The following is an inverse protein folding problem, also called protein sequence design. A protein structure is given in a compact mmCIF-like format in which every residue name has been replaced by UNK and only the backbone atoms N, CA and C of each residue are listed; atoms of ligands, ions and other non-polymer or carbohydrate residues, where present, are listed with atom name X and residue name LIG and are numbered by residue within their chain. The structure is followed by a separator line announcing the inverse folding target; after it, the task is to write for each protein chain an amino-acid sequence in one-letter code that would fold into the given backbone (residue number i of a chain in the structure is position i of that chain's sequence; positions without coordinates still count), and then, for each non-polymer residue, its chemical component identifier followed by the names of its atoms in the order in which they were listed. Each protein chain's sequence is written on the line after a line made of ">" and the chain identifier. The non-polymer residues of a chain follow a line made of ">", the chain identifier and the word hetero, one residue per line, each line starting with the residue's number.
data_IF_011409164969
#
_entry.id   IF_011409164969
#
_cell.length_a   1.000
_cell.length_b   1.000
_cell.length_c   1.000
_cell.angle_alpha   90.00
_cell.angle_beta   90.00
_cell.angle_gamma   90.00
#
_symmetry.space_group_name_H-M   'P 1'
#
loop_
_entity.id
_entity.type
_entity.pdbx_description
1 polymer ?
#
# COMPACT_ATOMS: atom_id res chain seq x y z
N UNK A 1 -25.29 -2.86 57.15
CA UNK A 1 -24.05 -2.82 57.23
C UNK A 1 -24.05 -2.79 55.39
N UNK A 2 -23.59 -1.76 55.07
CA UNK A 2 -23.82 -2.08 53.80
C UNK A 2 -22.00 -2.53 52.88
N UNK A 3 -22.76 -3.18 51.72
CA UNK A 3 -21.43 -3.96 51.37
C UNK A 3 -21.77 -3.30 49.62
N UNK A 4 -21.01 -2.08 49.36
CA UNK A 4 -20.54 -1.24 48.12
C UNK A 4 -18.95 -2.13 47.86
N UNK A 5 -19.27 -3.24 46.96
CA UNK A 5 -18.00 -3.67 46.39
C UNK A 5 -17.68 -2.62 45.14
N UNK A 6 -16.30 -2.68 45.20
CA UNK A 6 -16.14 -1.27 44.35
C UNK A 6 -15.56 -2.28 42.76
N UNK A 7 -16.08 -1.49 41.92
CA UNK A 7 -15.74 -2.38 40.90
C UNK A 7 -14.48 -1.90 40.17
N UNK A 8 -13.75 -3.00 40.25
CA UNK A 8 -12.08 -3.44 39.51
C UNK A 8 -11.55 -2.32 37.86
N UNK A 9 -10.83 -1.49 38.43
CA UNK A 9 -10.29 -0.01 37.14
C UNK A 9 -9.43 -1.70 36.63
N UNK A 10 -9.89 -1.44 35.57
CA UNK A 10 -9.35 -2.61 34.29
C UNK A 10 -8.11 -1.44 33.89
N UNK A 11 -6.84 -1.31 34.82
CA UNK A 11 -5.70 -0.91 34.40
C UNK A 11 -4.78 -2.25 34.16
N UNK A 12 -4.47 -2.19 32.76
CA UNK A 12 -3.37 -2.56 32.24
C UNK A 12 -3.73 -2.37 30.63
N UNK A 13 -3.35 -1.63 29.85
CA UNK A 13 -2.71 -1.93 28.34
C UNK A 13 -1.94 -2.20 28.22
N UNK A 14 -1.83 -3.69 28.04
CA UNK A 14 -0.48 -4.57 27.50
C UNK A 14 0.03 -3.73 26.44
N UNK A 15 1.25 -3.58 26.56
CA UNK A 15 2.06 -3.30 25.48
C UNK A 15 2.27 -4.11 24.32
N UNK A 16 1.55 -3.38 22.83
CA UNK A 16 1.96 -4.21 21.89
C UNK A 16 3.58 -4.47 21.81
N UNK A 17 3.81 -5.57 22.09
CA UNK A 17 5.06 -6.24 21.82
C UNK A 17 5.38 -5.46 21.11
N UNK A 18 7.00 -4.54 20.82
CA UNK A 18 7.69 -4.15 19.77
C UNK A 18 8.46 -5.24 18.92
N UNK A 19 7.24 -5.91 18.25
CA UNK A 19 7.35 -6.97 17.51
C UNK A 19 8.42 -6.60 16.25
N UNK A 20 9.95 -6.73 16.49
CA UNK A 20 10.74 -6.58 15.22
C UNK A 20 10.47 -6.97 14.16
N UNK A 21 9.37 -6.62 12.87
CA UNK A 21 8.32 -6.96 12.18
C UNK A 21 9.18 -7.76 11.49
N UNK A 22 9.22 -9.28 10.86
CA UNK A 22 9.19 -9.76 9.75
C UNK A 22 8.82 -8.90 8.29
N UNK A 23 9.82 -8.90 7.31
CA UNK A 23 9.58 -7.70 6.34
C UNK A 23 8.60 -8.21 5.95
N UNK A 24 7.22 -7.53 6.16
CA UNK A 24 6.34 -7.74 5.24
C UNK A 24 6.51 -7.83 3.69
N UNK A 25 5.71 -8.71 3.14
CA UNK A 25 5.30 -8.95 2.07
C UNK A 25 4.46 -7.79 1.19
N UNK A 26 4.70 -7.11 0.07
CA UNK A 26 4.15 -5.99 -0.58
C UNK A 26 2.18 -6.26 -0.51
N UNK A 27 2.07 -7.59 -0.33
CA UNK A 27 0.54 -7.75 -0.20
C UNK A 27 0.40 -8.00 1.27
N UNK A 28 0.83 -8.19 2.05
CA UNK A 28 0.72 -8.56 3.47
C UNK A 28 1.04 -6.61 4.22
N UNK A 29 1.47 -5.88 3.58
CA UNK A 29 1.57 -4.56 3.80
C UNK A 29 0.27 -3.92 3.41
N UNK A 30 -0.04 -3.93 2.02
CA UNK A 30 -1.46 -3.98 1.57
C UNK A 30 -2.62 -4.11 2.83
N UNK A 31 -2.81 -5.98 2.83
CA UNK A 31 -3.86 -6.11 4.44
C UNK A 31 -3.40 -5.14 5.77
N UNK A 32 -2.32 -4.69 6.39
CA UNK A 32 -1.95 -3.98 7.46
C UNK A 32 -3.01 -3.03 7.02
N UNK A 33 -2.25 -1.96 5.69
CA UNK A 33 -2.70 -0.22 5.49
C UNK A 33 -4.17 -0.48 5.32
N UNK A 34 -4.92 -1.46 4.79
CA UNK A 34 -6.34 -1.76 4.35
C UNK A 34 -7.19 -1.57 6.17
N UNK A 35 -6.63 -2.52 7.15
CA UNK A 35 -7.34 -2.77 8.40
C UNK A 35 -7.09 -1.60 8.94
N UNK A 36 -6.27 -0.84 8.89
CA UNK A 36 -5.68 0.48 9.32
C UNK A 36 -6.88 1.67 8.91
N UNK A 37 -7.09 1.37 7.74
CA UNK A 37 -8.28 2.69 6.92
C UNK A 37 -9.18 1.93 7.18
N UNK A 38 -10.00 0.48 6.98
CA UNK A 38 -11.19 -0.04 7.96
C UNK A 38 -11.58 0.54 9.46
N UNK A 39 -10.67 0.98 10.73
CA UNK A 39 -10.91 0.88 11.94
C UNK A 39 -10.59 2.25 11.71
N UNK A 40 -10.14 3.45 10.74
CA UNK A 40 -10.35 4.84 10.57
C UNK A 40 -11.70 5.17 9.98
N UNK A 41 -12.57 3.87 9.28
CA UNK A 41 -14.25 3.96 8.93
C UNK A 41 -13.95 4.65 7.43
N UNK A 42 -13.53 4.28 6.53
CA UNK A 42 -12.98 4.94 5.92
C UNK A 42 -14.20 4.22 4.48
N UNK A 43 -14.33 4.29 3.74
CA UNK A 43 -15.64 3.72 2.77
C UNK A 43 -14.98 2.81 1.94
N UNK A 44 -15.87 1.91 1.51
CA UNK A 44 -15.22 0.27 1.20
C UNK A 44 -14.86 0.45 -0.68
N UNK A 45 -15.26 1.86 -1.37
CA UNK A 45 -14.83 1.96 -2.89
C UNK A 45 -13.65 2.61 -2.56
N UNK A 46 -13.31 3.08 -1.58
CA UNK A 46 -11.49 3.81 -1.54
C UNK A 46 -10.55 2.55 -1.27
N UNK A 47 -11.05 1.73 -0.08
CA UNK A 47 -10.42 0.80 -0.20
C UNK A 47 -9.78 -0.03 -1.03
N UNK A 48 -11.17 -0.76 -1.99
CA UNK A 48 -11.04 -1.03 -3.64
C UNK A 48 -9.94 -0.15 -4.26
N UNK A 49 -10.08 1.14 -4.29
CA UNK A 49 -8.99 1.81 -5.13
C UNK A 49 -7.64 1.93 -4.66
N UNK A 50 -7.41 1.72 -3.29
CA UNK A 50 -5.81 1.58 -2.67
C UNK A 50 -5.74 -0.14 -3.13
N UNK A 51 -6.16 -1.05 -2.58
CA UNK A 51 -6.05 -2.22 -2.94
C UNK A 51 -5.78 -2.34 -4.60
N UNK A 52 -6.47 -2.18 -5.75
CA UNK A 52 -6.09 -2.06 -7.25
C UNK A 52 -4.85 -1.37 -7.44
N UNK A 53 -4.91 -0.05 -6.89
CA UNK A 53 -3.47 0.77 -7.35
C UNK A 53 -2.31 -0.18 -6.70
N UNK A 54 -2.24 -0.29 -5.46
CA UNK A 54 -0.89 -1.31 -5.08
C UNK A 54 -1.00 -2.47 -5.71
N UNK A 55 -1.72 -3.35 -6.23
CA UNK A 55 -1.31 -4.54 -6.86
C UNK A 55 -0.83 -4.40 -8.56
N UNK A 56 -1.30 -3.18 -9.01
CA UNK A 56 -0.39 -2.84 -10.37
C UNK A 56 1.17 -2.11 -9.57
N UNK A 57 1.62 -1.66 -8.74
CA UNK A 57 2.68 -1.52 -8.05
C UNK A 57 3.68 -2.92 -7.87
N UNK A 58 2.62 -3.70 -7.38
CA UNK A 58 3.34 -5.22 -6.95
C UNK A 58 3.21 -5.62 -8.09
N UNK A 59 2.79 -6.11 -8.90
CA UNK A 59 3.04 -6.60 -10.28
C UNK A 59 3.92 -6.21 -10.84
N UNK A 60 4.48 -4.79 -10.67
CA UNK A 60 5.58 -3.90 -11.57
C UNK A 60 6.93 -4.31 -11.37
N UNK A 61 6.62 -4.19 -9.63
CA UNK A 61 7.77 -4.78 -9.13
C UNK A 61 8.57 -5.86 -9.28
N UNK A 62 7.41 -7.22 -8.87
CA UNK A 62 7.81 -8.73 -9.06
C UNK A 62 8.21 -8.87 -10.41
N UNK A 63 7.63 -8.46 -11.33
CA UNK A 63 7.58 -8.62 -13.21
C UNK A 63 9.43 -8.29 -13.40
N UNK A 64 10.14 -7.10 -12.25
CA UNK A 64 11.02 -6.55 -12.66
C UNK A 64 12.26 -7.47 -11.55
N UNK A 65 12.27 -7.17 -10.56
CA UNK A 65 12.85 -7.63 -9.45
C UNK A 65 12.77 -8.86 -8.70
N UNK A 66 11.89 -10.00 -8.89
CA UNK A 66 11.18 -10.93 -8.31
C UNK A 66 10.32 -10.71 -6.94
N UNK A 67 10.44 -11.56 -5.66
CA UNK A 67 10.01 -11.40 -5.18
C UNK A 67 10.18 -10.03 -3.86
N UNK A 68 9.54 -9.49 -3.85
CA UNK A 68 10.23 -7.67 -3.27
C UNK A 68 8.88 -7.37 -1.97
N UNK A 69 9.88 -7.29 -1.13
CA UNK A 69 8.87 -7.15 0.68
C UNK A 69 9.53 -5.06 0.77
N UNK A 70 8.27 -5.12 1.64
CA UNK A 70 8.18 -3.54 1.83
C UNK A 70 9.35 -2.44 1.75
N UNK A 71 10.91 -3.46 3.03
CA UNK A 71 12.15 -2.60 3.12
C UNK A 71 12.59 -3.15 1.90
N UNK A 72 12.60 -3.48 1.05
CA UNK A 72 13.12 -3.49 -0.25
C UNK A 72 12.61 -2.34 -1.64
N UNK A 73 11.36 -1.80 -1.06
CA UNK A 73 11.39 -0.38 -1.90
C UNK A 73 12.07 0.32 -1.66
N UNK A 74 12.53 1.11 -2.27
CA UNK A 74 13.14 2.16 -2.55
C UNK A 74 12.60 3.62 -3.29
N UNK A 75 12.76 5.12 -2.69
CA UNK A 75 12.16 6.00 -3.70
C UNK A 75 12.64 5.69 -5.11
N UNK A 76 13.98 5.03 -5.68
CA UNK A 76 14.09 5.48 -7.38
C UNK A 76 13.07 4.13 -7.88
N UNK A 77 12.48 2.99 -6.71
CA UNK A 77 11.87 2.17 -7.49
C UNK A 77 10.32 2.70 -7.71
N UNK A 78 9.99 3.68 -6.64
CA UNK A 78 8.77 4.71 -6.65
C UNK A 78 8.78 5.14 -7.79
N UNK A 79 9.53 6.04 -8.01
CA UNK A 79 9.97 6.52 -9.50
C UNK A 79 9.87 6.02 -10.68
N UNK A 80 10.78 5.52 -10.72
CA UNK A 80 10.66 4.08 -11.69
C UNK A 80 9.39 3.69 -12.15
N UNK A 81 8.54 3.43 -10.86
CA UNK A 81 7.34 2.81 -11.23
C UNK A 81 6.82 3.92 -12.35
N UNK A 82 6.52 4.82 -11.05
CA UNK A 82 6.17 6.19 -12.09
C UNK A 82 6.01 6.80 -13.06
N UNK A 83 7.70 6.71 -13.98
CA UNK A 83 7.87 6.85 -15.03
C UNK A 83 7.44 6.01 -16.25
N UNK A 84 7.32 4.25 -15.99
CA UNK A 84 7.02 3.46 -16.41
C UNK A 84 5.44 3.90 -16.79
N UNK A 85 4.73 4.01 -15.41
CA UNK A 85 3.22 4.18 -16.21
C UNK A 85 2.84 5.23 -16.96
N UNK A 86 3.41 6.64 -16.71
CA UNK A 86 3.55 7.64 -17.67
C UNK A 86 3.94 7.46 -19.39
N UNK A 87 4.64 6.36 -19.43
CA UNK A 87 5.10 5.91 -20.73
C UNK A 87 4.74 5.03 -21.44
N UNK A 88 4.85 4.00 -20.45
CA UNK A 88 5.57 2.36 -20.74
C UNK A 88 4.31 1.53 -20.77
N UNK A 89 3.20 1.56 -19.59
CA UNK A 89 2.40 0.59 -19.32
C UNK A 89 1.60 0.57 -20.19
N UNK A 90 1.19 -0.52 -20.94
CA UNK A 90 0.04 -1.24 -22.11
C UNK A 90 -1.23 -1.23 -21.50
N UNK A 91 -2.04 -0.98 -22.30
CA UNK A 91 -3.44 -0.79 -21.96
C UNK A 91 -3.81 -2.07 -22.60
N UNK A 92 -4.60 -2.79 -21.46
CA UNK A 92 -5.38 -3.65 -21.53
C UNK A 92 -4.35 -5.12 -22.20
N UNK A 93 -3.43 -5.70 -21.25
CA UNK A 93 -2.59 -6.14 -21.90
C UNK A 93 -3.67 -8.09 -21.52
N UNK A 94 -3.92 -8.60 -22.42
CA UNK A 94 -4.54 -9.75 -21.74
C UNK A 94 -6.00 -9.61 -22.33
N UNK A 95 -6.67 -8.53 -23.01
CA UNK A 95 -8.29 -9.29 -23.77
C UNK A 95 -8.10 -8.82 -25.03
N UNK A 96 -8.65 -9.88 -25.61
CA UNK A 96 -8.35 -10.36 -27.11
C UNK A 96 -9.30 -9.30 -28.25
N UNK A 97 -10.23 -8.64 -26.87
CA UNK A 97 -10.90 -7.94 -28.57
C UNK A 97 -10.23 -6.03 -27.71
N UNK A 98 -9.62 -6.10 -27.07
CA UNK A 98 -9.20 -4.73 -26.84
C UNK A 98 -7.90 -4.49 -27.19
N UNK A 99 -7.14 -5.49 -26.95
CA UNK A 99 -5.63 -5.59 -27.51
C UNK A 99 -5.08 -4.65 -29.06
N UNK A 100 -6.05 -5.18 -29.77
CA UNK A 100 -6.14 -4.91 -31.10
C UNK A 100 -5.60 -3.41 -31.31
N UNK A 101 -7.15 -3.04 -30.64
CA UNK A 101 -7.41 -1.45 -30.99
C UNK A 101 -6.63 -0.38 -30.30
N UNK A 102 -5.95 -1.01 -29.21
CA UNK A 102 -4.92 -0.12 -28.43
C UNK A 102 -3.84 -0.83 -28.87
N UNK A 103 -3.37 -1.40 -29.84
CA UNK A 103 -2.28 -1.81 -29.98
C UNK A 103 -1.16 -0.51 -30.46
N UNK A 104 -0.09 -0.54 -29.73
CA UNK A 104 1.24 0.34 -29.89
C UNK A 104 0.76 1.68 -28.52
N UNK A 105 -0.80 1.81 -27.92
CA UNK A 105 -0.56 3.15 -27.44
C UNK A 105 -0.30 2.59 -25.76
N UNK A 106 0.80 3.22 -25.20
CA UNK A 106 1.50 3.24 -24.12
C UNK A 106 1.20 4.57 -22.92
N UNK A 107 1.46 4.12 -21.63
CA UNK A 107 1.14 5.27 -20.95
C UNK A 107 -0.19 5.57 -20.88
N UNK A 108 0.04 5.67 -19.05
CA UNK A 108 -1.42 6.41 -18.43
C UNK A 108 -1.82 7.77 -18.97
N UNK A 109 -2.86 8.35 -19.09
CA UNK A 109 -3.16 9.45 -18.66
C UNK A 109 -2.65 10.43 -17.00
N UNK A 110 -2.02 11.66 -17.72
CA UNK A 110 -1.47 12.57 -16.62
C UNK A 110 -2.73 11.96 -14.80
N UNK A 111 -4.10 12.16 -15.22
CA UNK A 111 -4.54 12.00 -14.25
C UNK A 111 -4.87 10.82 -13.59
N UNK A 112 -4.89 9.89 -14.22
CA UNK A 112 -4.28 8.10 -13.55
C UNK A 112 -2.87 7.70 -12.88
N UNK A 113 -2.08 8.72 -13.99
CA UNK A 113 -0.61 8.37 -13.06
C UNK A 113 -0.57 9.87 -11.96
N UNK A 114 -1.25 10.44 -11.56
CA UNK A 114 -1.52 11.21 -10.17
C UNK A 114 -2.58 10.22 -9.07
N UNK A 115 -3.61 9.93 -9.45
CA UNK A 115 -3.92 8.77 -8.80
C UNK A 115 -3.13 7.64 -7.95
N UNK A 116 -2.05 7.18 -8.72
CA UNK A 116 -1.32 6.09 -8.43
C UNK A 116 -0.27 6.99 -7.74
N UNK A 117 0.09 7.82 -7.92
CA UNK A 117 1.27 8.95 -6.54
C UNK A 117 0.43 9.19 -5.50
N UNK A 118 -0.77 9.63 -5.27
CA UNK A 118 -1.19 9.52 -3.86
C UNK A 118 -1.50 8.95 -3.40
N UNK A 119 -2.15 7.24 -4.06
CA UNK A 119 -2.50 5.65 -3.14
C UNK A 119 -0.81 5.47 -2.57
N UNK A 120 0.02 5.92 -3.65
CA UNK A 120 1.20 5.50 -3.58
C UNK A 120 2.26 6.61 -1.43
N UNK A 121 2.15 7.84 -1.95
CA UNK A 121 1.97 8.71 -0.75
C UNK A 121 1.45 7.94 0.17
N UNK A 122 0.03 7.87 0.52
CA UNK A 122 -0.53 7.62 1.28
C UNK A 122 -0.69 5.81 1.87
N UNK A 123 -0.25 5.31 1.11
CA UNK A 123 0.07 4.27 1.35
C UNK A 123 1.46 3.95 2.63
N UNK A 124 2.47 4.99 2.16
CA UNK A 124 3.57 4.51 2.64
C UNK A 124 3.55 5.79 4.15
N UNK A 125 2.70 6.68 3.98
CA UNK A 125 2.79 7.76 5.18
C UNK A 125 1.65 7.04 6.14
N UNK A 126 0.91 6.22 5.82
CA UNK A 126 0.42 4.77 7.21
C UNK A 126 1.41 4.08 7.55
N UNK A 127 1.67 3.53 6.62
CA UNK A 127 3.66 2.93 7.47
C UNK A 127 3.86 3.45 7.82
N UNK A 128 4.26 4.56 7.72
CA UNK A 128 4.94 4.74 8.38
C UNK A 128 4.61 6.10 9.47
N UNK A 129 3.21 6.33 9.78
CA UNK A 129 2.76 6.89 11.25
C UNK A 129 2.40 5.62 11.81
N UNK A 130 2.04 4.17 11.81
CA UNK A 130 1.66 3.42 12.17
C UNK A 130 3.07 2.70 12.42
N UNK A 131 4.25 3.07 12.35
CA UNK A 131 6.05 2.87 12.57
C UNK A 131 6.02 1.36 12.15
N UNK A 132 5.55 0.71 11.17
CA UNK A 132 5.81 -0.31 10.22
C UNK A 132 7.25 0.25 9.55
N UNK A 133 7.25 0.94 9.27
CA UNK A 133 8.38 1.90 7.99
C UNK A 133 9.21 3.01 8.23
N UNK A 134 10.25 2.25 8.80
CA UNK A 134 11.27 4.09 9.66
C UNK A 134 11.21 4.92 8.34
N UNK A 135 12.15 6.11 8.45
CA UNK A 135 12.19 7.18 7.64
C UNK A 135 13.16 6.76 7.07
N UNK A 136 13.49 6.56 5.81
CA UNK A 136 14.48 6.81 5.17
C UNK A 136 15.39 8.04 5.31
N UNK A 137 16.38 7.20 6.56
CA UNK A 137 17.73 7.91 6.86
C UNK A 137 18.79 8.82 6.13
N UNK A 138 18.62 9.53 4.98
CA UNK A 138 19.38 10.10 4.57
C UNK A 138 20.74 9.96 4.52
N UNK A 139 21.77 8.82 3.91
CA UNK A 139 23.02 8.94 4.17
C UNK A 139 23.91 9.79 2.94
#
# INVERSE_FOLDING_TARGET
>A
MDKRTGKKTVGQRTPIAEVGLPSYTLDEAVDFVVKVKRANNLKERTIEGYVKNMRYFIEWAEDRHGEVTIMDVTADMLRDYVIWCANDKEYYAGHPFKAEFMKGKRGLSPASVNVRIRVLRTFFAVLYDEEVIEPQSSR
#
